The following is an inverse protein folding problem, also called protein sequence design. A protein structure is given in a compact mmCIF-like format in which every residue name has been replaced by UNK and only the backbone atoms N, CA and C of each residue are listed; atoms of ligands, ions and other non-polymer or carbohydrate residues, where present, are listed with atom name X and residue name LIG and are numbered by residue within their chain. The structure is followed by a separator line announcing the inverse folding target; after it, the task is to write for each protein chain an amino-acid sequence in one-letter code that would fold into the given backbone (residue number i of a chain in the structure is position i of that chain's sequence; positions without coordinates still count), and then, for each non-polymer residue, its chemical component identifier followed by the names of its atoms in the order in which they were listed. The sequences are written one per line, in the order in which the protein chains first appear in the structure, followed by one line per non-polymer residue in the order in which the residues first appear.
data_IF_691123198464
#
_entry.id   IF_691123198464
#
_cell.length_a   1.000
_cell.length_b   1.000
_cell.length_c   1.000
_cell.angle_alpha   90.00
_cell.angle_beta   90.00
_cell.angle_gamma   90.00
#
_symmetry.space_group_name_H-M   'P 1'
#
loop_
_entity.id
_entity.type
_entity.pdbx_description
1 polymer ?
#
# COMPACT_ATOMS: atom_id res chain seq x y z
N UNK A 1 -18.54 -16.71 -10.84
CA UNK A 1 -17.48 -16.17 -11.14
C UNK A 1 -17.93 -14.39 -11.93
N UNK A 2 -18.02 -13.05 -10.70
CA UNK A 2 -18.21 -12.15 -11.56
C UNK A 2 -16.76 -11.56 -12.25
N UNK A 3 -16.77 -11.20 -13.27
CA UNK A 3 -15.79 -10.82 -13.79
C UNK A 3 -15.47 -9.01 -13.74
N UNK A 4 -14.32 -9.29 -12.89
CA UNK A 4 -13.43 -7.99 -12.61
C UNK A 4 -13.27 -7.00 -13.35
N UNK A 5 -13.82 -6.22 -12.86
CA UNK A 5 -13.60 -4.57 -14.04
C UNK A 5 -12.77 -4.19 -13.65
N UNK A 6 -12.03 -4.05 -14.64
CA UNK A 6 -10.57 -3.49 -15.37
C UNK A 6 -9.85 -2.61 -14.55
N UNK A 7 -9.17 -1.93 -14.16
CA UNK A 7 -8.69 -0.63 -13.09
C UNK A 7 -9.29 0.63 -14.15
N UNK A 8 -9.08 0.15 -15.71
CA UNK A 8 -9.55 1.24 -16.52
C UNK A 8 -11.14 2.00 -16.46
N UNK A 9 -11.64 0.99 -15.53
CA UNK A 9 -13.63 1.32 -15.43
C UNK A 9 -13.31 2.00 -14.12
N UNK A 10 -12.32 2.18 -12.81
CA UNK A 10 -12.08 3.31 -11.89
C UNK A 10 -11.54 4.73 -12.43
N UNK A 11 -10.95 4.94 -13.50
CA UNK A 11 -10.51 5.58 -13.95
C UNK A 11 -11.24 6.02 -15.39
N UNK A 12 -12.04 7.35 -16.08
CA UNK A 12 -12.56 7.73 -16.72
C UNK A 12 -11.12 7.96 -18.07
N UNK A 13 -11.19 7.37 -18.55
CA UNK A 13 -10.33 7.22 -19.96
C UNK A 13 -9.96 8.97 -20.35
N UNK A 14 -8.85 9.80 -20.61
CA UNK A 14 -9.09 11.00 -20.60
C UNK A 14 -9.50 11.48 -22.49
N UNK A 15 -9.63 10.20 -23.68
CA UNK A 15 -9.71 10.65 -24.44
C UNK A 15 -11.60 10.36 -24.72
N UNK A 16 -12.51 10.37 -23.78
CA UNK A 16 -13.53 10.49 -24.18
C UNK A 16 -14.47 11.66 -23.20
N UNK A 17 -13.45 12.59 -23.41
CA UNK A 17 -14.75 13.71 -23.07
C UNK A 17 -15.34 14.20 -24.14
N UNK A 18 -16.69 13.46 -24.33
CA UNK A 18 -18.06 13.83 -25.07
C UNK A 18 -18.91 15.13 -24.78
N UNK A 19 -18.06 16.38 -25.60
CA UNK A 19 -18.42 17.73 -24.98
C UNK A 19 -19.93 18.38 -24.28
N UNK A 20 -20.68 17.45 -23.94
CA UNK A 20 -21.95 17.73 -23.97
C UNK A 20 -22.56 17.52 -22.43
N UNK A 21 -21.68 17.07 -21.37
CA UNK A 21 -21.85 17.09 -19.96
C UNK A 21 -21.13 18.27 -19.09
N UNK A 22 -21.53 19.30 -18.50
CA UNK A 22 -21.34 20.26 -17.72
C UNK A 22 -21.25 19.87 -16.16
N UNK A 23 -20.03 18.32 -16.50
CA UNK A 23 -19.51 18.50 -14.72
C UNK A 23 -17.87 18.28 -15.16
N UNK A 24 -17.45 19.02 -14.40
CA UNK A 24 -16.06 19.51 -14.40
C UNK A 24 -15.65 18.49 -13.79
N UNK A 25 -15.33 17.18 -13.60
CA UNK A 25 -14.68 16.53 -12.42
C UNK A 25 -13.20 16.54 -12.82
N UNK A 26 -12.64 16.88 -12.09
CA UNK A 26 -10.96 17.36 -11.37
C UNK A 26 -10.36 16.39 -11.85
N UNK A 27 -9.43 16.42 -12.73
CA UNK A 27 -8.52 15.53 -13.18
C UNK A 27 -7.92 14.23 -12.21
N UNK A 28 -8.26 13.12 -12.11
CA UNK A 28 -8.12 12.63 -10.67
C UNK A 28 -6.23 12.27 -10.95
N UNK A 29 -5.50 12.35 -10.43
CA UNK A 29 -3.89 12.00 -10.29
C UNK A 29 -3.79 10.99 -9.32
N UNK A 30 -2.36 10.84 -9.48
CA UNK A 30 -1.76 9.50 -8.30
C UNK A 30 0.07 10.70 -8.16
N UNK A 31 0.22 10.31 -6.84
CA UNK A 31 1.32 10.36 -6.37
C UNK A 31 1.39 9.20 -5.21
N UNK A 32 2.99 9.08 -4.83
CA UNK A 32 3.23 8.88 -3.65
C UNK A 32 2.83 9.42 -2.41
N UNK A 33 2.63 8.75 -1.14
CA UNK A 33 1.95 9.24 0.12
C UNK A 33 2.97 9.98 0.28
N UNK A 34 4.20 9.92 0.29
CA UNK A 34 5.36 11.06 1.12
C UNK A 34 5.47 12.46 0.21
N UNK A 35 5.02 12.09 -1.19
CA UNK A 35 5.15 13.75 -1.88
C UNK A 35 4.19 14.21 -1.28
N UNK A 36 2.49 13.57 -1.81
CA UNK A 36 1.44 14.16 -1.21
C UNK A 36 1.58 14.77 0.44
N UNK A 37 2.26 14.40 1.70
CA UNK A 37 2.29 15.03 2.87
C UNK A 37 3.08 15.78 2.84
N UNK A 38 4.08 15.84 1.89
CA UNK A 38 4.96 17.37 1.56
C UNK A 38 4.30 18.47 0.75
N UNK A 39 3.08 18.20 0.21
CA UNK A 39 2.42 19.14 -0.74
C UNK A 39 1.73 20.44 0.45
N UNK A 40 1.71 21.46 -0.51
CA UNK A 40 1.14 22.42 0.07
C UNK A 40 -0.12 23.11 -0.39
N UNK A 41 -1.52 23.05 0.47
CA UNK A 41 -2.76 23.90 0.17
C UNK A 41 -2.14 25.33 -0.76
N UNK A 42 -2.57 25.31 -1.89
CA UNK A 42 -2.43 26.58 -3.12
C UNK A 42 -4.23 26.78 -3.31
N UNK A 43 -4.48 27.63 -3.81
CA UNK A 43 -5.91 28.29 -4.38
C UNK A 43 -6.29 27.11 -5.60
N UNK A 44 -6.06 26.34 -6.20
CA UNK A 44 -6.49 25.40 -6.17
C UNK A 44 -5.77 23.94 -6.15
N UNK A 45 -6.06 23.09 -4.97
CA UNK A 45 -5.71 22.29 -4.85
C UNK A 45 -4.54 22.42 -4.28
N UNK A 46 -3.61 20.94 -3.90
CA UNK A 46 -2.48 20.88 -3.61
C UNK A 46 -1.44 20.59 -3.85
N UNK A 47 -0.51 21.29 -3.40
CA UNK A 47 0.88 21.52 -4.85
C UNK A 47 1.76 20.64 -4.11
N UNK A 48 2.16 20.12 -4.79
CA UNK A 48 3.27 18.63 -4.59
C UNK A 48 4.76 19.64 -4.60
N UNK A 49 6.00 18.96 -4.07
CA UNK A 49 7.06 19.54 -3.97
C UNK A 49 7.68 19.49 -5.64
N UNK A 50 7.27 18.33 -6.57
CA UNK A 50 7.34 18.28 -8.02
C UNK A 50 6.65 18.98 -8.58
N UNK A 51 6.24 20.16 -8.30
CA UNK A 51 4.66 20.61 -8.92
C UNK A 51 3.87 19.94 -9.29
N UNK A 52 3.01 18.90 -8.92
CA UNK A 52 1.55 18.02 -8.83
C UNK A 52 0.94 18.79 -8.27
N UNK A 53 -0.64 19.47 -9.02
CA UNK A 53 -1.93 19.88 -8.36
C UNK A 53 -2.66 19.00 -8.30
N UNK A 54 -3.07 18.25 -6.95
CA UNK A 54 -4.26 17.50 -6.89
C UNK A 54 -5.06 18.25 -5.93
N UNK A 55 -6.39 18.19 -6.25
CA UNK A 55 -7.62 18.07 -6.00
C UNK A 55 -8.28 16.86 -5.47
N UNK A 56 -7.93 15.73 -6.22
CA UNK A 56 -8.41 14.19 -6.18
C UNK A 56 -7.59 13.62 -6.44
N UNK A 57 -6.89 12.17 -5.88
CA UNK A 57 -6.69 11.53 -6.03
C UNK A 57 -6.89 10.03 -5.74
N UNK A 58 -6.03 9.27 -6.93
CA UNK A 58 -6.37 7.51 -6.48
C UNK A 58 -5.06 7.29 -6.12
N UNK A 59 -5.22 6.21 -5.02
CA UNK A 59 -3.97 5.50 -4.74
C UNK A 59 -4.47 3.75 -4.27
N UNK A 60 -3.16 3.19 -4.52
CA UNK A 60 -3.15 1.86 -3.99
C UNK A 60 -2.47 2.11 -3.10
N UNK A 61 -2.43 1.03 -1.64
CA UNK A 61 -2.03 0.77 -0.91
C UNK A 61 -1.98 -0.28 0.32
N UNK A 62 -1.16 -0.54 1.08
CA UNK A 62 -1.42 -1.32 1.98
C UNK A 62 -2.48 -1.03 3.49
N UNK A 63 -3.83 -0.84 3.60
CA UNK A 63 -4.69 -0.48 4.53
C UNK A 63 -3.89 -1.52 5.97
N UNK A 64 -3.31 -0.42 6.50
CA UNK A 64 -2.67 -1.12 8.00
C UNK A 64 -3.22 -0.93 9.12
N UNK A 65 -4.23 -0.08 9.31
CA UNK A 65 -5.05 0.63 10.57
C UNK A 65 -6.13 0.97 10.18
N UNK A 66 -7.85 0.58 10.90
CA UNK A 66 -8.75 0.85 10.34
C UNK A 66 -9.51 1.02 11.70
N UNK A 67 -10.09 2.32 12.31
CA UNK A 67 -10.45 3.06 13.00
C UNK A 67 -12.24 3.40 13.11
N UNK A 68 -12.89 2.73 13.54
CA UNK A 68 -14.19 2.99 13.65
C UNK A 68 -14.66 4.24 14.50
N UNK A 69 -14.98 5.59 14.39
CA UNK A 69 -15.30 6.58 15.33
C UNK A 69 -16.83 6.27 16.11
N UNK A 70 -17.07 6.66 16.98
CA UNK A 70 -18.49 6.88 17.42
C UNK A 70 -19.26 7.45 16.91
N UNK A 71 -18.82 8.09 15.59
CA UNK A 71 -19.71 9.06 14.80
C UNK A 71 -20.47 8.40 13.56
N UNK A 72 -19.46 6.87 13.38
CA UNK A 72 -19.45 6.20 12.29
C UNK A 72 -18.64 6.76 11.07
N UNK A 73 -18.19 7.43 11.39
CA UNK A 73 -16.82 7.97 10.83
C UNK A 73 -15.63 7.10 10.66
N UNK A 74 -14.94 6.57 9.44
CA UNK A 74 -13.93 5.54 9.70
C UNK A 74 -12.57 6.31 9.20
N UNK A 75 -11.61 6.22 9.94
CA UNK A 75 -10.08 6.62 9.57
C UNK A 75 -9.52 5.87 9.69
N UNK A 76 -8.88 5.47 8.93
CA UNK A 76 -7.67 4.35 8.13
C UNK A 76 -6.39 4.98 7.86
N UNK A 77 -5.60 4.16 7.64
CA UNK A 77 -4.35 4.66 7.09
C UNK A 77 -3.78 3.33 6.81
N UNK A 78 -3.40 4.24 5.36
CA UNK A 78 -2.76 3.50 4.05
C UNK A 78 -0.99 3.52 3.56
N UNK A 79 -0.63 2.41 3.77
CA UNK A 79 0.77 2.48 3.14
C UNK A 79 1.09 2.41 1.73
N UNK A 80 2.12 2.86 1.32
CA UNK A 80 3.06 2.66 0.25
C UNK A 80 4.44 2.48 0.50
N UNK A 81 5.16 2.39 -0.50
CA UNK A 81 6.79 2.36 -0.11
C UNK A 81 7.22 2.98 0.17
N UNK A 82 6.80 4.59 0.32
CA UNK A 82 7.32 5.64 0.58
C UNK A 82 6.68 6.15 1.65
N UNK A 83 5.77 5.43 2.43
CA UNK A 83 5.20 5.90 3.74
C UNK A 83 3.98 5.95 3.81
N UNK A 84 3.07 6.06 4.93
CA UNK A 84 1.76 6.28 5.79
C UNK A 84 0.83 7.40 5.22
N UNK A 85 0.04 7.25 4.63
CA UNK A 85 -1.37 8.23 4.76
C UNK A 85 -2.29 7.97 5.59
N UNK A 86 -2.64 9.53 5.70
CA UNK A 86 -4.18 9.32 6.79
C UNK A 86 -5.29 9.33 5.43
N UNK A 87 -6.19 8.32 5.90
CA UNK A 87 -7.45 8.52 5.04
C UNK A 87 -9.08 8.81 6.14
N UNK A 88 -9.83 9.05 5.91
CA UNK A 88 -11.28 9.37 6.75
C UNK A 88 -12.47 9.30 5.45
N UNK A 89 -13.42 8.26 5.82
CA UNK A 89 -14.84 7.85 5.65
C UNK A 89 -15.56 8.83 5.68
N UNK A 90 -16.19 10.04 5.24
CA UNK A 90 -17.30 10.31 5.69
C UNK A 90 -18.74 9.13 6.14
N UNK A 91 -19.24 9.57 6.95
CA UNK A 91 -20.87 8.64 7.21
C UNK A 91 -21.89 8.29 6.00
N UNK A 92 -21.97 9.46 4.82
CA UNK A 92 -22.60 9.54 3.48
C UNK A 92 -22.07 8.29 2.77
N UNK A 93 -20.96 7.79 3.21
CA UNK A 93 -20.40 6.82 2.30
C UNK A 93 -20.58 5.58 2.90
N UNK A 94 -21.69 4.55 3.45
CA UNK A 94 -21.42 3.95 4.53
C UNK A 94 -21.11 2.87 3.50
N UNK A 95 -21.24 2.30 2.32
CA UNK A 95 -20.25 1.29 1.65
C UNK A 95 -18.88 0.80 1.64
N UNK A 96 -18.28 2.54 1.51
CA UNK A 96 -17.10 2.39 1.29
C UNK A 96 -16.36 2.22 3.57
N UNK A 97 -17.32 2.96 3.84
CA UNK A 97 -16.78 2.43 5.53
C UNK A 97 -17.05 0.79 6.16
N UNK A 98 -17.95 0.61 5.38
CA UNK A 98 -18.69 -1.10 5.71
C UNK A 98 -17.59 -1.85 5.14
N UNK A 99 -16.80 -1.52 3.75
CA UNK A 99 -15.82 -2.26 3.47
C UNK A 99 -14.43 -2.12 4.04
N UNK A 100 -14.20 -1.31 4.50
CA UNK A 100 -12.87 -0.83 4.71
C UNK A 100 -12.36 -1.52 6.55
N UNK A 101 -14.12 -1.69 7.05
CA UNK A 101 -14.03 -2.02 8.41
C UNK A 101 -14.10 -3.45 8.48
N UNK A 102 -14.83 -4.20 7.48
CA UNK A 102 -14.56 -5.62 7.03
C UNK A 102 -13.50 -6.15 6.39
N UNK A 103 -12.93 -5.30 6.04
CA UNK A 103 -11.14 -5.18 5.58
C UNK A 103 -10.08 -5.89 6.84
N UNK A 104 -9.89 -6.72 7.04
CA UNK A 104 -9.13 -6.76 7.94
C UNK A 104 -7.34 -7.01 7.84
N UNK A 105 -6.53 -5.65 8.35
CA UNK A 105 -5.64 -5.11 8.00
C UNK A 105 -4.60 -5.78 8.61
N UNK A 106 -3.42 -6.58 7.64
CA UNK A 106 -2.86 -5.87 6.35
C UNK A 106 -4.05 -6.54 5.38
N UNK A 107 -3.84 -5.08 4.75
CA UNK A 107 -5.04 -5.86 2.74
C UNK A 107 -4.54 -4.95 2.02
N UNK A 108 -4.44 -5.05 -0.03
CA UNK A 108 -4.33 -4.04 -0.42
C UNK A 108 -5.42 -3.60 -0.48
N UNK A 109 -5.77 -2.03 -0.89
CA UNK A 109 -6.61 -1.39 -0.81
C UNK A 109 -6.43 -0.08 -2.39
N UNK A 110 -7.11 -0.50 -3.17
CA UNK A 110 -7.27 0.91 -4.15
C UNK A 110 -8.41 1.75 -3.70
N UNK A 111 -8.31 3.59 -3.51
CA UNK A 111 -8.93 3.93 -3.62
C UNK A 111 -9.19 5.49 -4.31
N UNK A 112 -10.22 6.08 -4.28
CA UNK A 112 -10.26 7.29 -4.85
C UNK A 112 -11.03 8.12 -3.63
N UNK A 113 -10.04 9.99 -3.86
CA UNK A 113 -10.97 10.66 -3.08
C UNK A 113 -10.57 12.12 -3.09
N UNK A 114 -10.94 13.05 -2.33
CA UNK A 114 -10.47 14.41 -2.27
C UNK A 114 -9.62 14.31 -1.28
N UNK A 115 -8.75 15.33 -1.70
CA UNK A 115 -7.32 15.70 -0.64
C UNK A 115 -8.29 16.73 0.42
N UNK A 116 -7.82 16.22 1.62
CA UNK A 116 -8.24 17.60 2.54
C UNK A 116 -7.19 17.69 3.57
N UNK A 117 -6.55 18.86 4.46
CA UNK A 117 -6.24 19.63 5.38
C UNK A 117 -7.30 18.96 6.63
N UNK A 118 -6.59 18.88 7.64
CA UNK A 118 -7.43 18.65 8.91
C UNK A 118 -6.04 19.42 9.98
N UNK A 119 -6.50 20.59 10.49
CA UNK A 119 -5.54 21.86 10.97
C UNK A 119 -4.68 22.35 9.48
N UNK A 120 -3.35 22.47 10.68
CA UNK A 120 -2.15 23.09 9.44
C UNK A 120 -1.76 22.27 9.32
N UNK A 121 -1.17 20.97 9.65
CA UNK A 121 -0.01 20.12 9.49
C UNK A 121 -0.46 18.79 8.74
N UNK A 122 -2.11 18.09 9.05
CA UNK A 122 -2.18 16.59 8.29
C UNK A 122 -3.02 16.43 6.77
N UNK A 123 -2.60 16.62 5.82
CA UNK A 123 -2.88 16.20 4.53
C UNK A 123 -3.57 14.58 4.83
N UNK A 124 -4.77 14.65 4.09
CA UNK A 124 -5.70 13.63 4.16
C UNK A 124 -6.67 13.30 3.00
N UNK A 125 -6.43 11.89 2.49
CA UNK A 125 -7.92 11.85 1.57
C UNK A 125 -9.26 11.71 2.31
N UNK A 126 -10.54 12.46 2.06
CA UNK A 126 -12.13 12.00 2.58
C UNK A 126 -12.14 10.66 1.03
N UNK A 127 -12.21 10.02 1.53
CA UNK A 127 -12.29 8.70 0.83
C UNK A 127 -14.13 8.18 -0.06
N UNK A 128 -14.41 8.30 -1.34
CA UNK A 128 -15.58 8.36 -1.55
C UNK A 128 -16.28 7.11 -2.66
N UNK A 129 -14.96 6.30 -3.31
CA UNK A 129 -14.64 4.93 -3.54
C UNK A 129 -13.02 4.11 -3.01
N UNK A 130 -13.96 2.74 -2.97
CA UNK A 130 -12.60 1.64 -2.47
C UNK A 130 -12.77 0.11 -2.91
N UNK A 131 -11.65 -0.14 -3.33
CA UNK A 131 -11.75 -1.60 -3.27
C UNK A 131 -10.76 -2.27 -2.85
N UNK A 132 -10.45 -3.84 -2.73
CA UNK A 132 -9.79 -4.94 -1.91
C UNK A 132 -9.00 -4.92 -3.64
N UNK A 133 -7.73 -5.07 -3.54
CA UNK A 133 -7.07 -5.48 -4.67
C UNK A 133 -6.10 -6.42 -4.39
N UNK A 134 -5.17 -7.08 -5.19
CA UNK A 134 -4.10 -7.86 -4.89
C UNK A 134 -2.35 -7.14 -4.88
N UNK A 135 -1.48 -8.01 -5.46
CA UNK A 135 -0.47 -7.20 -5.22
C UNK A 135 0.32 -7.31 -6.21
N UNK A 136 -0.15 -7.55 -7.15
CA UNK A 136 0.20 -7.68 -8.75
C UNK A 136 -0.34 -5.69 -9.48
N UNK A 137 -1.93 -5.13 -8.44
CA UNK A 137 -2.05 -3.80 -8.76
C UNK A 137 -1.56 -3.36 -8.00
N UNK A 138 -1.15 -3.18 -7.10
CA UNK A 138 -0.03 -2.32 -6.04
C UNK A 138 0.97 -1.94 -6.97
N UNK A 139 1.71 -3.17 -7.26
CA UNK A 139 3.16 -2.98 -7.87
C UNK A 139 3.37 -2.46 -9.24
N UNK A 140 1.89 -2.69 -9.89
CA UNK A 140 1.74 -1.64 -10.95
C UNK A 140 1.70 -0.05 -10.64
N UNK A 141 0.94 0.41 -10.02
CA UNK A 141 0.52 1.56 -9.48
C UNK A 141 1.69 2.17 -8.87
N UNK A 142 2.90 1.41 -8.29
CA UNK A 142 3.89 1.93 -8.19
C UNK A 142 4.92 2.58 -9.41
N UNK A 143 4.88 1.56 -10.18
CA UNK A 143 4.95 1.98 -11.36
C UNK A 143 4.89 3.43 -12.13
N UNK A 144 3.53 3.44 -11.98
CA UNK A 144 2.73 4.77 -12.27
C UNK A 144 3.05 6.05 -11.88
N UNK A 145 3.27 5.97 -10.11
CA UNK A 145 3.67 6.95 -9.50
C UNK A 145 4.99 7.47 -9.72
N UNK A 146 6.11 6.52 -9.92
CA UNK A 146 7.24 6.78 -10.58
C UNK A 146 7.24 7.49 -11.87
N UNK A 147 6.48 6.72 -12.42
CA UNK A 147 6.53 7.31 -14.23
C UNK A 147 6.41 9.20 -13.90
N UNK A 148 4.94 9.21 -13.26
CA UNK A 148 4.69 10.62 -13.40
C UNK A 148 5.08 11.37 -12.51
N UNK A 149 6.07 10.72 -10.85
CA UNK A 149 6.70 11.60 -10.35
C UNK A 149 8.10 12.23 -11.18
N UNK A 150 9.52 11.33 -11.95
CA UNK A 150 10.77 11.18 -13.00
C UNK A 150 9.93 12.32 -13.79
N UNK A 151 8.89 12.31 -14.71
CA UNK A 151 8.12 13.04 -15.99
C UNK A 151 8.12 14.50 -15.20
N UNK A 152 7.54 14.75 -14.13
CA UNK A 152 7.79 16.18 -12.96
C UNK A 152 9.23 16.81 -12.93
N UNK A 153 9.93 15.76 -12.32
CA UNK A 153 10.83 16.50 -12.01
C UNK A 153 12.02 16.32 -13.00
N UNK A 154 12.09 15.73 -13.90
CA UNK A 154 13.18 15.80 -15.39
C UNK A 154 12.31 17.54 -15.48
N UNK A 155 11.28 17.29 -16.05
CA UNK A 155 10.70 19.10 -15.81
C UNK A 155 11.41 19.95 -15.56
N UNK A 156 12.00 20.09 -14.49
CA UNK A 156 12.68 21.05 -13.57
C UNK A 156 13.79 21.20 -13.52
N UNK A 157 14.46 22.58 -14.05
CA UNK A 157 16.32 22.39 -14.87
C UNK A 157 16.91 22.17 -13.53
N UNK A 158 16.75 22.83 -12.24
CA UNK A 158 17.79 22.94 -11.06
C UNK A 158 16.59 22.26 -9.90
N UNK A 159 17.13 20.81 -9.37
CA UNK A 159 15.92 20.08 -8.33
C UNK A 159 16.86 21.12 -6.92
N UNK A 160 15.89 21.39 -6.14
CA UNK A 160 16.00 21.94 -5.06
C UNK A 160 16.29 20.50 -3.94
N UNK A 161 16.69 20.34 -2.68
CA UNK A 161 17.06 19.27 -1.98
C UNK A 161 16.07 18.56 -1.61
N UNK A 162 14.94 19.67 -1.45
CA UNK A 162 13.81 18.43 -0.99
C UNK A 162 13.11 17.45 -2.44
N UNK A 163 13.70 17.86 -3.54
CA UNK A 163 12.86 17.15 -4.58
C UNK A 163 14.08 16.38 -5.45
N UNK A 164 14.95 16.26 -4.64
CA UNK A 164 16.42 15.47 -4.80
C UNK A 164 15.79 14.25 -3.76
N UNK A 165 15.33 14.42 -2.46
CA UNK A 165 15.26 13.68 -1.89
C UNK A 165 13.95 12.84 -2.49
N UNK A 166 13.26 13.75 -2.90
CA UNK A 166 12.30 12.87 -3.42
C UNK A 166 12.33 12.09 -4.80
N UNK A 167 13.30 12.42 -5.49
CA UNK A 167 13.98 11.50 -6.47
C UNK A 167 14.53 10.13 -6.10
N UNK A 168 15.13 10.45 -4.53
CA UNK A 168 15.78 9.36 -4.22
C UNK A 168 14.48 7.99 -3.63
N UNK A 169 14.45 8.86 -3.34
CA UNK A 169 12.48 7.95 -2.82
C UNK A 169 12.11 7.13 -3.68
N UNK A 170 11.62 8.01 -4.69
CA UNK A 170 11.28 7.53 -6.00
C UNK A 170 12.01 6.12 -6.34
N UNK A 171 13.35 5.96 -6.04
CA UNK A 171 14.18 5.37 -6.64
C UNK A 171 14.05 3.92 -5.32
N UNK A 172 13.91 4.26 -4.76
CA UNK A 172 13.74 3.25 -3.73
C UNK A 172 12.48 2.61 -3.24
N UNK A 173 11.71 3.56 -4.01
CA UNK A 173 10.02 2.64 -3.97
C UNK A 173 10.14 1.48 -5.34
N UNK A 174 10.82 1.97 -6.29
CA UNK A 174 11.01 0.61 -7.64
C UNK A 174 11.71 0.12 -7.48
N UNK A 175 12.68 -0.01 -6.23
CA UNK A 175 13.51 -1.10 -6.20
C UNK A 175 12.62 -1.73 -5.06
N UNK A 176 11.89 -1.55 -4.24
CA UNK A 176 10.93 -2.28 -3.52
C UNK A 176 9.79 -3.22 -4.06
N UNK A 177 9.63 -2.87 -5.87
CA UNK A 177 8.93 -3.58 -6.25
C UNK A 177 9.58 -4.30 -7.38
N UNK A 178 10.88 -3.92 -7.72
CA UNK A 178 11.98 -5.06 -8.97
C UNK A 178 12.43 -5.67 -8.05
N UNK A 179 12.27 -5.86 -6.54
CA UNK A 179 12.83 -6.85 -6.05
C UNK A 179 11.63 -7.79 -6.33
N UNK A 180 12.31 -8.85 -7.38
CA UNK A 180 11.54 -10.20 -7.91
C UNK A 180 10.84 -10.55 -6.18
N UNK A 181 9.44 -10.80 -5.93
CA UNK A 181 8.87 -11.74 -4.84
C UNK A 181 10.21 -12.63 -5.17
N UNK A 182 10.77 -13.46 -4.45
CA UNK A 182 11.42 -14.56 -4.63
C UNK A 182 10.43 -15.65 -4.44
N UNK A 183 9.47 -16.03 -5.21
CA UNK A 183 8.78 -16.92 -5.98
C UNK A 183 9.95 -17.78 -5.76
N UNK A 184 9.69 -19.11 -5.13
CA UNK A 184 10.96 -19.78 -5.04
C UNK A 184 11.38 -20.26 -6.44
N UNK A 185 12.23 -19.97 -7.37
CA UNK A 185 13.35 -20.00 -7.67
C UNK A 185 14.23 -20.80 -7.44
N UNK A 186 13.78 -22.25 -7.53
CA UNK A 186 14.79 -23.27 -7.01
C UNK A 186 16.25 -23.55 -7.19
N UNK A 187 16.80 -22.08 -7.14
CA UNK A 187 18.54 -21.51 -7.81
C UNK A 187 18.95 -21.60 -6.59
N UNK A 188 19.42 -22.87 -5.56
CA UNK A 188 20.45 -22.83 -5.00
C UNK A 188 20.55 -24.38 -4.58
N UNK A 189 21.14 -25.07 -5.42
CA UNK A 189 20.80 -26.40 -4.99
C UNK A 189 22.11 -26.80 -4.18
N UNK A 190 21.80 -27.53 -3.25
CA UNK A 190 22.74 -27.70 -1.90
C UNK A 190 22.66 -26.99 -0.40
N UNK A 191 21.38 -26.30 -0.29
CA UNK A 191 21.12 -25.86 1.20
C UNK A 191 19.62 -25.84 1.25
N UNK A 192 19.29 -26.60 2.37
CA UNK A 192 17.64 -26.75 2.61
C UNK A 192 16.57 -24.99 2.45
N UNK A 193 15.93 -24.95 1.90
CA UNK A 193 15.26 -23.86 1.84
C UNK A 193 14.11 -23.93 3.16
N UNK A 194 15.02 -23.13 3.90
CA UNK A 194 14.05 -22.68 5.38
C UNK A 194 13.00 -21.63 5.53
N UNK A 195 13.31 -21.32 4.19
CA UNK A 195 12.65 -19.91 4.41
C UNK A 195 11.15 -20.50 3.66
N UNK A 196 11.20 -21.78 3.01
CA UNK A 196 10.12 -22.16 2.45
C UNK A 196 9.21 -23.14 3.61
N UNK A 197 10.05 -23.41 4.42
CA UNK A 197 9.89 -24.81 4.71
C UNK A 197 9.31 -23.69 6.23
N UNK A 198 9.04 -22.83 6.80
CA UNK A 198 8.73 -22.00 7.51
C UNK A 198 7.50 -21.48 7.06
N UNK A 199 7.62 -20.98 6.28
CA UNK A 199 5.98 -20.79 5.47
C UNK A 199 5.04 -21.62 5.15
N UNK A 200 5.40 -23.27 4.92
CA UNK A 200 4.74 -24.18 4.79
C UNK A 200 3.75 -24.10 6.12
N UNK A 201 4.97 -24.58 7.45
CA UNK A 201 4.59 -24.63 9.08
C UNK A 201 3.77 -23.46 9.59
N UNK A 202 3.98 -22.11 8.80
CA UNK A 202 3.52 -21.09 9.35
C UNK A 202 1.67 -21.66 8.92
N UNK A 203 1.35 -22.12 7.76
CA UNK A 203 -0.11 -22.05 7.13
C UNK A 203 -0.72 -23.20 8.07
N UNK A 204 0.11 -24.28 8.05
CA UNK A 204 -0.23 -25.60 9.23
C UNK A 204 -0.49 -24.93 10.11
N UNK A 205 0.25 -23.93 11.00
CA UNK A 205 0.11 -24.27 12.10
C UNK A 205 -1.07 -22.62 13.00
N UNK A 206 -1.41 -21.99 11.04
CA UNK A 206 -2.19 -20.67 11.54
C UNK A 206 -3.46 -20.97 11.22
N UNK A 207 -3.86 -20.68 12.96
CA UNK A 207 -5.59 -20.61 12.57
C UNK A 207 -6.04 -19.34 13.10
N UNK A 208 -7.35 -18.50 13.08
CA UNK A 208 -8.04 -17.78 12.41
C UNK A 208 -7.43 -16.36 13.54
N UNK A 209 -6.56 -16.71 14.29
CA UNK A 209 -5.42 -15.60 14.80
C UNK A 209 -3.64 -15.93 14.84
N UNK A 210 -3.82 -16.62 13.47
CA UNK A 210 -2.12 -16.93 13.38
C UNK A 210 -1.43 -17.84 13.74
N UNK A 211 -0.32 -18.41 13.67
CA UNK A 211 0.33 -19.27 14.48
C UNK A 211 0.87 -18.86 15.41
N UNK A 212 0.88 -19.71 16.60
CA UNK A 212 1.78 -19.76 17.65
C UNK A 212 3.34 -19.38 17.50
N UNK A 213 4.36 -18.84 17.76
CA UNK A 213 5.32 -19.10 17.21
C UNK A 213 5.83 -20.32 18.24
N UNK A 214 6.09 -20.80 19.21
CA UNK A 214 6.52 -21.76 19.72
C UNK A 214 5.90 -23.15 19.03
N UNK A 215 4.76 -23.02 18.46
CA UNK A 215 3.95 -23.90 17.83
C UNK A 215 4.64 -24.29 16.55
N UNK A 216 5.26 -23.54 16.24
CA UNK A 216 5.68 -23.61 14.44
C UNK A 216 7.19 -23.72 14.82
N UNK A 217 7.94 -23.59 15.79
CA UNK A 217 9.47 -23.35 16.10
C UNK A 217 9.45 -24.93 16.79
N UNK A 218 8.34 -25.41 17.01
CA UNK A 218 8.34 -26.77 17.54
C UNK A 218 8.43 -27.86 16.41
N UNK A 219 7.16 -27.52 15.95
CA UNK A 219 7.44 -28.41 14.86
C UNK A 219 8.70 -28.02 13.28
N UNK A 220 9.02 -27.23 13.53
CA UNK A 220 10.62 -27.03 12.78
C UNK A 220 11.52 -27.86 13.66
N UNK A 221 11.62 -28.28 14.53
CA UNK A 221 12.64 -28.77 15.46
C UNK A 221 12.07 -29.79 14.91
N UNK A 222 10.76 -30.65 14.91
CA UNK A 222 10.24 -32.22 14.50
C UNK A 222 11.02 -32.48 13.26
N UNK A 223 11.06 -31.29 12.50
CA UNK A 223 11.62 -31.81 11.34
C UNK A 223 12.76 -31.52 10.84
N UNK A 224 13.92 -31.37 12.12
CA UNK A 224 15.44 -31.61 11.99
C UNK A 224 15.54 -29.84 11.60
N UNK A 225 14.93 -29.05 11.99
CA UNK A 225 15.79 -27.79 11.67
C UNK A 225 15.78 -26.84 12.93
N UNK A 226 17.49 -26.61 13.14
CA UNK A 226 18.05 -25.84 14.54
C UNK A 226 17.00 -25.10 14.82
N UNK A 227 16.82 -24.88 16.20
CA UNK A 227 15.97 -23.42 16.58
C UNK A 227 16.60 -22.39 16.18
N UNK A 228 17.76 -22.04 16.45
CA UNK A 228 18.43 -21.11 15.54
C UNK A 228 18.27 -20.81 14.45
N UNK A 229 18.18 -21.96 13.34
CA UNK A 229 17.99 -21.36 12.24
C UNK A 229 16.93 -21.21 11.86
N UNK A 230 15.73 -21.61 12.72
CA UNK A 230 14.21 -21.64 12.57
C UNK A 230 14.20 -20.22 12.61
N UNK A 231 14.50 -19.56 13.82
CA UNK A 231 14.64 -18.07 14.37
C UNK A 231 15.06 -16.92 13.15
N UNK A 232 16.31 -17.47 12.60
CA UNK A 232 17.10 -16.55 11.63
C UNK A 232 15.93 -16.85 10.55
N UNK A 233 15.68 -18.07 9.88
CA UNK A 233 14.44 -17.73 8.61
C UNK A 233 13.15 -17.24 9.45
N UNK A 234 12.69 -17.03 10.34
CA UNK A 234 11.26 -16.48 10.87
C UNK A 234 11.83 -14.91 10.53
N UNK A 235 13.13 -14.08 11.05
CA UNK A 235 13.45 -12.86 10.75
C UNK A 235 13.62 -12.57 9.31
N UNK A 236 14.16 -13.41 8.46
CA UNK A 236 14.60 -12.99 7.23
C UNK A 236 12.54 -12.66 6.41
N UNK A 237 11.47 -13.25 6.83
CA UNK A 237 10.22 -13.59 6.02
C UNK A 237 9.75 -12.33 7.12
N UNK A 238 9.87 -12.00 8.36
CA UNK A 238 9.73 -10.40 8.67
C UNK A 238 10.23 -9.40 8.40
N UNK A 239 11.41 -9.07 7.84
CA UNK A 239 12.35 -8.15 6.88
C UNK A 239 11.70 -8.02 5.55
N UNK A 240 11.65 -9.26 4.99
CA UNK A 240 11.15 -8.92 3.52
C UNK A 240 9.53 -8.60 3.24
N UNK A 241 9.01 -8.59 4.72
CA UNK A 241 7.62 -8.21 4.53
C UNK A 241 6.43 -9.50 3.96
N UNK A 242 6.86 -10.87 4.18
CA UNK A 242 6.16 -12.08 4.02
C UNK A 242 5.25 -12.55 4.87
N UNK A 243 5.44 -12.28 6.33
CA UNK A 243 4.56 -12.71 7.66
C UNK A 243 5.03 -11.08 8.30
N UNK A 244 4.13 -11.03 9.20
CA UNK A 244 4.24 -10.10 10.73
C UNK A 244 3.54 -11.08 11.74
N UNK A 245 4.03 -10.09 13.08
CA UNK A 245 3.98 -10.61 14.37
C UNK A 245 2.93 -9.93 14.61
N UNK A 246 1.08 -9.88 14.97
CA UNK A 246 0.16 -9.46 15.83
C UNK A 246 0.78 -9.21 17.14
N UNK A 247 1.47 -10.39 17.80
CA UNK A 247 2.13 -10.52 18.97
C UNK A 247 3.72 -10.87 19.30
N UNK A 248 3.96 -10.77 20.39
CA UNK A 248 5.31 -10.99 19.98
C UNK A 248 5.38 -12.51 20.23
N UNK A 249 4.42 -13.32 20.50
CA UNK A 249 4.24 -15.00 20.46
C UNK A 249 3.03 -15.35 19.20
N UNK A 250 2.76 -14.78 18.66
CA UNK A 250 2.33 -15.29 16.84
C UNK A 250 2.79 -14.52 16.05
N UNK A 251 2.66 -15.51 14.42
CA UNK A 251 3.12 -15.15 13.58
C UNK A 251 1.49 -15.46 12.65
N UNK A 252 1.93 -14.68 11.50
CA UNK A 252 0.85 -14.63 10.21
C UNK A 252 1.77 -14.41 9.14
N UNK A 253 1.58 -15.30 7.61
CA UNK A 253 1.95 -14.76 6.39
C UNK A 253 0.93 -13.43 5.91
N UNK A 254 1.79 -12.96 5.06
CA UNK A 254 0.75 -11.81 4.16
C UNK A 254 0.16 -11.93 3.05
#
# INVERSE_FOLDING_TARGET
MKRIRSIDTLMPHPDRYDQTMEQVTDPVGWAFADELRRAKRGENGFITPTGGTFHRVFLIGVLTEVHVQTSRAVDARLSDPTGGFSISVNRSRPHVADLLTATEPPAFVALSGELSQRGREEIRVIVDSCQVVEREERDRFVYLCAEEAIQRLEAIGELSEEQREIAEMVAKALNVVDAEPKRHQNDQADKPDLTGQMISLIEDCSGPKGALLADVLQKAGEGGVGESEAKAALTILLEEGDCYMPTNSTIRLL
#
